data_IF_040494986248
#
_entry.id   IF_040494986248
#
_cell.length_a   1.000
_cell.length_b   1.000
_cell.length_c   1.000
_cell.angle_alpha   90.00
_cell.angle_beta   90.00
_cell.angle_gamma   90.00
#
_symmetry.space_group_name_H-M   'P 1'
#
loop_
_entity.id
_entity.type
_entity.pdbx_description
1 polymer ?
#
# COMPACT_ATOMS: atom_id res chain seq x y z
N UNK A 1 -8.07 -4.01 -15.02
CA UNK A 1 -6.80 -3.35 -13.80
C UNK A 1 -7.39 -3.49 -12.78
N UNK A 2 -8.66 -2.36 -12.57
CA UNK A 2 -9.27 -2.45 -11.50
C UNK A 2 -9.00 -3.79 -10.54
N UNK A 3 -9.61 -4.66 -10.96
CA UNK A 3 -9.85 -6.06 -10.50
C UNK A 3 -8.19 -6.30 -9.79
N UNK A 4 -7.04 -6.13 -10.06
CA UNK A 4 -5.81 -6.40 -9.97
C UNK A 4 -5.07 -6.00 -8.99
N UNK A 5 -5.98 -4.01 -8.73
CA UNK A 5 -5.42 -3.54 -8.17
C UNK A 5 -6.12 -3.79 -6.41
N UNK A 6 -7.52 -4.05 -6.49
CA UNK A 6 -8.43 -4.60 -5.78
C UNK A 6 -8.14 -5.89 -4.94
N UNK A 7 -7.34 -7.27 -6.19
CA UNK A 7 -6.78 -8.35 -5.37
C UNK A 7 -5.57 -8.25 -5.02
N UNK A 8 -4.73 -7.17 -5.19
CA UNK A 8 -3.61 -6.77 -4.20
C UNK A 8 -3.87 -5.97 -3.22
N UNK A 9 -4.83 -5.43 -2.82
CA UNK A 9 -4.95 -3.99 -2.26
C UNK A 9 -6.42 -5.06 -0.92
N UNK A 10 -7.31 -5.91 -1.16
CA UNK A 10 -8.30 -6.15 -0.27
C UNK A 10 -7.47 -6.87 1.06
N UNK A 11 -6.60 -7.96 0.75
CA UNK A 11 -6.04 -8.42 1.82
C UNK A 11 -5.42 -7.73 2.88
N UNK A 12 -4.78 -6.55 2.31
CA UNK A 12 -4.50 -5.20 3.33
C UNK A 12 -5.83 -4.42 3.63
N UNK A 13 -6.53 -4.02 3.32
CA UNK A 13 -7.66 -3.52 3.89
C UNK A 13 -8.83 -4.25 5.12
N UNK A 14 -8.45 -5.86 4.82
CA UNK A 14 -9.18 -6.63 5.60
C UNK A 14 -7.79 -6.70 6.90
N UNK A 15 -6.36 -6.97 6.38
CA UNK A 15 -5.54 -7.17 7.55
C UNK A 15 -5.44 -5.83 8.67
N UNK A 16 -5.91 -4.35 8.19
CA UNK A 16 -5.92 -3.50 9.18
C UNK A 16 -7.45 -3.44 9.58
N UNK A 17 -8.48 -4.31 9.00
CA UNK A 17 -9.58 -4.15 9.98
C UNK A 17 -9.44 -5.09 11.06
N UNK A 18 -8.22 -6.25 11.26
CA UNK A 18 -7.97 -7.40 12.28
C UNK A 18 -7.49 -6.52 13.36
N UNK A 19 -6.73 -5.26 13.22
CA UNK A 19 -6.05 -4.34 14.53
C UNK A 19 -7.46 -3.22 14.62
N UNK A 20 -8.64 -3.66 14.12
CA UNK A 20 -9.72 -2.40 14.00
C UNK A 20 -9.50 -1.05 13.44
N UNK A 21 -9.13 -1.25 12.57
CA UNK A 21 -9.05 0.01 11.35
C UNK A 21 -9.90 -0.30 10.44
N UNK A 22 -10.31 1.58 9.78
CA UNK A 22 -11.18 1.21 8.52
C UNK A 22 -10.48 1.85 7.72
N UNK A 23 -9.94 0.92 7.10
CA UNK A 23 -9.35 1.58 5.61
C UNK A 23 -10.28 1.40 4.48
N UNK A 24 -10.41 2.88 3.77
CA UNK A 24 -11.03 2.97 2.36
C UNK A 24 -9.88 3.07 1.81
N UNK A 25 -10.59 2.31 0.50
CA UNK A 25 -9.52 2.89 -1.47
C UNK A 25 -9.87 4.62 -1.40
N UNK A 26 -8.81 5.02 -2.14
CA UNK A 26 -8.70 6.26 -2.79
C UNK A 26 -7.55 7.36 -2.69
N UNK A 27 -7.62 8.39 -3.22
CA UNK A 27 -6.67 9.14 -3.37
C UNK A 27 -6.61 10.64 -2.26
N UNK A 28 -4.98 10.54 -1.53
CA UNK A 28 -5.21 11.37 -0.64
C UNK A 28 -4.25 12.25 -1.15
N UNK A 29 -5.15 13.32 -1.39
CA UNK A 29 -4.54 14.93 -1.91
C UNK A 29 -3.34 15.45 -1.25
N UNK A 30 -2.35 15.37 -1.94
CA UNK A 30 -0.99 16.13 -1.05
C UNK A 30 -0.07 14.72 -0.97
N UNK A 31 -0.23 14.01 -0.99
CA UNK A 31 0.60 12.74 -0.53
C UNK A 31 1.31 12.41 -1.81
N UNK A 32 2.38 12.17 -1.62
CA UNK A 32 3.43 11.41 -3.11
C UNK A 32 3.16 10.26 -3.38
N UNK A 33 3.17 10.13 -4.65
CA UNK A 33 2.87 9.16 -5.16
C UNK A 33 1.25 8.50 -5.24
N UNK A 34 0.36 9.39 -5.31
CA UNK A 34 -1.44 9.35 -4.86
C UNK A 34 -1.72 8.29 -6.28
N UNK A 35 -2.77 8.06 -5.79
CA UNK A 35 -3.45 6.75 -7.19
C UNK A 35 -4.84 6.47 -6.70
N UNK A 36 -5.54 6.07 -6.84
CA UNK A 36 -7.27 5.79 -6.87
C UNK A 36 -7.02 4.36 -5.54
N UNK A 37 -6.14 3.30 -5.55
CA UNK A 37 -5.90 2.32 -5.32
C UNK A 37 -5.75 2.59 -3.95
N UNK A 38 -4.80 3.83 -3.13
CA UNK A 38 -3.89 3.38 -1.89
C UNK A 38 -5.05 3.52 -0.99
N UNK A 39 -4.64 3.02 0.27
CA UNK A 39 -5.34 2.87 1.52
C UNK A 39 -5.46 3.89 2.22
N UNK A 40 -6.71 4.37 2.35
CA UNK A 40 -6.09 5.51 4.02
C UNK A 40 -7.00 5.42 5.46
N UNK A 41 -6.25 4.97 6.45
CA UNK A 41 -7.15 5.47 7.70
C UNK A 41 -7.06 6.89 8.23
N UNK A 42 -8.40 7.02 8.75
CA UNK A 42 -9.16 8.46 9.15
C UNK A 42 -8.97 9.44 8.34
N UNK A 43 -8.46 9.29 6.67
CA UNK A 43 -8.21 10.24 5.64
C UNK A 43 -6.59 10.24 5.35
N UNK A 44 -5.46 9.55 6.47
CA UNK A 44 -4.83 9.78 6.21
C UNK A 44 -3.61 8.37 5.46
N UNK A 45 -2.99 8.75 4.64
CA UNK A 45 -2.61 7.64 3.48
C UNK A 45 -1.36 6.76 4.29
N UNK A 46 -1.79 5.31 4.25
CA UNK A 46 -0.92 4.18 4.83
C UNK A 46 -0.25 3.30 3.77
N UNK A 47 -0.57 3.14 2.53
CA UNK A 47 -0.41 2.50 1.44
C UNK A 47 -0.25 3.39 -0.11
N UNK A 48 1.06 2.56 -0.85
CA UNK A 48 1.22 3.36 -1.80
C UNK A 48 1.52 1.87 -2.82
N UNK A 49 0.42 2.10 -4.42
CA UNK A 49 0.35 0.66 -5.26
C UNK A 49 1.44 1.13 -6.07
N UNK A 50 1.23 -0.02 -6.70
CA UNK A 50 1.91 0.24 -8.39
C UNK A 50 1.73 -0.86 -9.26
N UNK A 51 1.50 -1.02 -10.36
CA UNK A 51 1.58 -2.17 -11.26
C UNK A 51 2.03 -1.84 -12.45
N UNK A 52 2.32 -3.33 -12.75
CA UNK A 52 3.23 -3.18 -14.26
C UNK A 52 2.64 -4.79 -15.06
N UNK A 53 2.39 -4.01 -16.25
CA UNK A 53 1.76 -5.42 -17.21
C UNK A 53 2.78 -5.59 -18.40
N UNK A 54 3.18 -6.39 -18.42
CA UNK A 54 4.11 -6.82 -19.75
C UNK A 54 3.45 -7.53 -20.98
N UNK A 55 3.64 -7.36 -21.80
CA UNK A 55 3.31 -8.49 -22.88
C UNK A 55 4.48 -9.56 -23.24
N UNK A 56 3.76 -10.91 -23.22
CA UNK A 56 4.85 -11.55 -24.03
C UNK A 56 5.03 -11.46 -25.55
N UNK A 57 6.14 -12.12 -26.30
CA UNK A 57 5.90 -12.32 -27.97
C UNK A 57 5.08 -13.87 -28.02
N UNK A 58 5.06 -14.17 -29.04
CA UNK A 58 4.93 -15.63 -28.72
C UNK A 58 5.41 -16.67 -28.78
N UNK A 59 5.04 -17.76 -28.29
CA UNK A 59 5.77 -18.40 -27.29
C UNK A 59 4.79 -19.90 -27.25
N UNK A 60 5.56 -21.00 -27.15
CA UNK A 60 5.78 -22.16 -27.25
C UNK A 60 4.28 -22.67 -26.16
N UNK A 61 4.66 -21.28 -24.86
CA UNK A 61 3.61 -22.01 -23.89
C UNK A 61 2.07 -21.15 -23.30
N UNK A 62 2.04 -20.31 -24.87
CA UNK A 62 1.05 -20.08 -25.12
C UNK A 62 0.88 -18.90 -24.09
N UNK A 63 1.83 -18.43 -23.16
CA UNK A 63 1.82 -16.98 -22.25
C UNK A 63 1.31 -15.75 -22.87
N UNK A 64 0.47 -15.01 -22.66
CA UNK A 64 0.02 -13.60 -23.26
C UNK A 64 0.87 -12.42 -23.00
N UNK A 65 0.56 -12.48 -21.32
CA UNK A 65 0.92 -11.33 -20.50
C UNK A 65 1.47 -11.84 -19.45
N UNK A 66 2.29 -11.03 -18.72
CA UNK A 66 2.68 -11.42 -17.22
C UNK A 66 2.32 -10.23 -16.20
N UNK A 67 1.53 -10.16 -15.23
CA UNK A 67 1.21 -8.81 -14.26
C UNK A 67 1.78 -9.05 -12.82
N UNK A 68 2.67 -7.65 -12.88
CA UNK A 68 3.35 -7.35 -11.62
C UNK A 68 2.51 -6.51 -10.57
N UNK A 69 1.50 -6.87 -9.15
CA UNK A 69 1.44 -5.80 -8.73
C UNK A 69 1.61 -5.61 -7.29
N UNK A 70 2.00 -4.29 -6.76
CA UNK A 70 2.92 -4.21 -5.20
C UNK A 70 2.33 -3.12 -4.88
N UNK A 71 2.20 -3.24 -3.62
CA UNK A 71 2.30 -2.35 -2.31
C UNK A 71 2.94 -2.65 -1.53
N UNK A 72 3.49 -1.07 -0.94
CA UNK A 72 4.06 -0.50 0.05
C UNK A 72 3.22 -0.37 1.36
N UNK A 73 3.20 -0.71 2.49
CA UNK A 73 2.59 0.15 3.63
C UNK A 73 3.48 0.50 4.54
N UNK A 74 3.23 1.08 5.13
CA UNK A 74 3.86 2.30 6.34
C UNK A 74 3.07 1.57 7.57
N UNK A 75 4.02 0.10 8.46
CA UNK A 75 3.93 -0.20 9.44
C UNK A 75 4.38 0.83 10.71
N UNK A 76 5.24 0.78 10.81
CA UNK A 76 6.57 1.81 12.09
C UNK A 76 7.22 2.87 11.48
N UNK A 77 6.67 3.79 10.35
CA UNK A 77 7.72 4.30 9.71
C UNK A 77 7.27 5.92 10.28
N UNK A 78 8.22 6.81 10.33
CA UNK A 78 7.81 8.36 10.71
C UNK A 78 7.19 8.56 9.13
N UNK A 79 6.41 8.89 8.42
CA UNK A 79 5.57 9.35 7.53
C UNK A 79 6.12 10.93 7.15
N UNK A 80 5.80 11.75 8.00
CA UNK A 80 6.32 13.05 7.94
C UNK A 80 8.22 13.03 7.86
N UNK A 81 8.73 12.51 8.56
CA UNK A 81 10.22 12.77 8.18
C UNK A 81 10.28 12.02 6.51
N UNK A 82 9.73 11.20 6.47
CA UNK A 82 9.57 9.93 4.95
C UNK A 82 9.04 11.13 3.57
N UNK A 83 8.30 12.18 4.24
CA UNK A 83 7.96 13.23 2.98
C UNK A 83 8.68 14.28 2.72
N UNK A 84 9.64 14.59 3.97
CA UNK A 84 10.47 15.87 3.93
C UNK A 84 11.57 15.26 3.26
N UNK A 85 12.23 13.86 3.00
CA UNK A 85 13.23 12.77 2.33
C UNK A 85 12.59 13.28 0.54
N UNK A 86 11.09 12.93 0.66
CA UNK A 86 10.61 13.33 -0.65
C UNK A 86 11.19 14.41 -1.45
N UNK A 87 10.32 14.89 -0.85
CA UNK A 87 10.00 16.69 -0.95
C UNK A 87 11.61 17.02 -1.09
N UNK A 88 12.41 16.94 -0.65
CA UNK A 88 14.14 17.10 -0.71
C UNK A 88 14.76 16.42 -2.15
N UNK A 89 14.56 15.54 -2.35
CA UNK A 89 14.68 14.82 -3.74
C UNK A 89 14.12 15.60 -4.89
N UNK A 90 12.66 15.60 -4.87
CA UNK A 90 12.58 16.75 -5.75
C UNK A 90 12.73 18.39 -6.03
N UNK A 91 12.77 18.85 -5.16
CA UNK A 91 13.72 19.76 -4.91
C UNK A 91 14.91 20.21 -5.66
N UNK A 92 15.80 18.74 -5.10
CA UNK A 92 16.88 19.09 -5.80
C UNK A 92 17.41 18.25 -6.82
N UNK A 93 16.43 17.88 -7.80
CA UNK A 93 15.91 17.15 -8.94
C UNK A 93 15.76 18.50 -9.80
N UNK A 94 15.32 19.57 -9.05
CA UNK A 94 14.73 21.07 -10.01
C UNK A 94 13.32 20.94 -10.25
N UNK A 95 12.41 19.52 -9.49
CA UNK A 95 11.17 19.55 -9.64
C UNK A 95 10.25 20.73 -8.75
N UNK A 96 8.56 21.07 -9.16
CA UNK A 96 8.36 22.47 -8.23
C UNK A 96 7.41 21.49 -6.93
N UNK A 97 7.31 20.15 -7.21
CA UNK A 97 6.49 19.33 -6.46
C UNK A 97 6.77 19.56 -4.64
N UNK A 98 6.02 19.76 -4.65
CA UNK A 98 5.99 19.81 -2.70
C UNK A 98 4.67 18.99 -2.17
N UNK A 99 4.98 18.02 -1.26
CA UNK A 99 4.11 17.22 -0.67
C UNK A 99 3.97 17.27 0.85
N UNK A 100 2.90 17.45 1.15
CA UNK A 100 2.03 18.07 2.90
C UNK A 100 2.27 16.66 3.36
N UNK A 101 3.52 16.81 4.50
CA UNK A 101 3.99 15.45 5.68
C UNK A 101 2.92 15.04 6.80
N UNK A 102 1.46 15.54 6.47
CA UNK A 102 0.49 15.34 7.55
C UNK A 102 -0.59 14.50 6.72
N UNK A 103 -0.45 14.67 5.44
CA UNK A 103 -1.36 13.57 5.06
C UNK A 103 -1.27 12.14 4.88
N UNK A 104 0.00 11.88 5.17
CA UNK A 104 -0.29 10.27 5.22
C UNK A 104 0.87 9.69 6.83
N UNK A 105 0.30 8.50 7.42
CA UNK A 105 0.49 8.14 8.38
C UNK A 105 1.13 6.15 8.37
N UNK A 106 1.71 5.95 9.64
CA UNK A 106 1.92 5.08 9.88
C UNK A 106 1.00 3.69 10.23
N UNK A 107 0.97 2.77 10.24
CA UNK A 107 -0.26 2.04 10.97
C UNK A 107 -0.40 2.14 12.56
N UNK A 108 1.10 2.14 12.96
CA UNK A 108 1.04 2.06 14.60
C UNK A 108 0.57 3.50 15.19
N UNK A 109 0.62 4.79 13.99
CA UNK A 109 -0.11 6.06 14.58
C UNK A 109 -1.41 5.66 15.36
N UNK A 110 -2.29 4.83 14.61
CA UNK A 110 -3.69 4.66 15.43
C UNK A 110 -4.04 3.18 16.21
N UNK A 111 -2.39 2.72 16.69
CA UNK A 111 -2.91 2.16 17.48
C UNK A 111 -1.47 2.38 18.77
N UNK A 112 -1.97 1.38 20.25
CA UNK A 112 -1.57 1.76 21.27
C UNK A 112 0.66 1.27 20.96
N UNK A 113 1.04 2.03 21.81
CA UNK A 113 2.49 1.97 21.17
C UNK A 113 2.74 0.43 22.16
N UNK A 114 4.00 -0.25 21.01
CA UNK A 114 4.45 -1.38 21.34
C UNK A 114 6.08 -1.39 20.92
N UNK A 115 6.87 -2.08 21.60
CA UNK A 115 8.32 -2.20 21.05
C UNK A 115 8.22 -1.83 19.55
N UNK A 116 9.25 -1.66 18.98
CA UNK A 116 9.78 -1.53 17.66
C UNK A 116 9.89 -2.69 16.93
N UNK A 117 9.10 -3.09 15.92
CA UNK A 117 9.43 -4.24 14.67
C UNK A 117 7.96 -5.20 15.33
N UNK A 118 7.39 -5.32 16.88
CA UNK A 118 6.52 -6.02 17.26
C UNK A 118 5.35 -5.78 16.28
N UNK A 119 4.98 -4.42 16.23
CA UNK A 119 3.60 -3.80 14.86
C UNK A 119 3.86 -4.80 13.33
N UNK A 120 5.00 -4.85 13.48
CA UNK A 120 5.37 -5.06 11.45
C UNK A 120 5.54 -6.72 11.79
N UNK A 121 6.00 -7.35 12.89
CA UNK A 121 5.45 -8.52 12.47
C UNK A 121 3.99 -9.21 12.87
N UNK A 122 3.50 -8.60 13.52
CA UNK A 122 1.78 -9.09 13.71
C UNK A 122 1.15 -8.70 12.19
N UNK A 123 1.64 -7.40 12.15
CA UNK A 123 0.70 -7.26 10.64
C UNK A 123 0.87 -8.04 10.15
N UNK A 124 2.34 -8.44 9.52
CA UNK A 124 2.62 -9.47 8.09
C UNK A 124 2.24 -10.42 8.26
N UNK A 125 1.40 -11.54 9.51
CA UNK A 125 1.19 -12.56 9.91
C UNK A 125 -0.54 -12.07 9.55
N UNK A 126 -0.89 -11.41 10.28
CA UNK A 126 -2.18 -10.81 9.57
C UNK A 126 -2.72 -10.77 8.03
N UNK A 127 -1.62 -10.19 7.28
CA UNK A 127 -1.68 -10.16 6.25
C UNK A 127 -2.12 -11.23 5.25
N UNK A 128 -0.93 -12.04 6.01
CA UNK A 128 -0.07 -13.42 5.07
C UNK A 128 -2.23 -14.19 5.49
N UNK A 129 -2.38 -14.18 6.54
CA UNK A 129 -4.06 -15.04 6.62
C UNK A 129 -4.63 -14.34 5.85
N UNK A 130 -4.87 -13.17 5.85
CA UNK A 130 -6.03 -12.58 4.86
C UNK A 130 -6.01 -13.08 3.17
N UNK A 131 -4.53 -13.10 2.49
CA UNK A 131 -3.49 -13.34 1.44
C UNK A 131 -4.54 -14.96 1.16
N UNK A 132 -4.25 -15.93 2.35
CA UNK A 132 -4.87 -17.24 2.05
C UNK A 132 -5.88 -17.61 2.13
N UNK A 133 -7.05 -16.58 2.93
CA UNK A 133 -8.02 -16.47 3.13
C UNK A 133 -8.62 -16.40 1.97
N UNK A 134 -8.30 -15.53 1.24
CA UNK A 134 -8.86 -14.64 -0.33
C UNK A 134 -8.89 -15.98 -1.25
N UNK A 135 -7.41 -16.63 -0.90
CA UNK A 135 -6.79 -17.43 -1.95
C UNK A 135 -7.49 -18.32 -1.78
N UNK A 136 -8.61 -18.89 -0.80
CA UNK A 136 -8.94 -20.35 -0.83
C UNK A 136 -10.32 -20.59 -0.70
N UNK A 137 -11.01 -18.92 -0.92
CA UNK A 137 -12.61 -18.54 -1.39
C UNK A 137 -13.09 -18.59 -2.71
N UNK A 138 -11.77 -18.66 -3.78
CA UNK A 138 -12.07 -18.83 -5.25
C UNK A 138 -12.69 -20.05 -5.50
N UNK A 139 -12.62 -21.17 -4.70
CA UNK A 139 -13.02 -22.63 -5.42
C UNK A 139 -14.68 -22.79 -5.24
N UNK A 140 -15.22 -21.65 -4.28
CA UNK A 140 -17.22 -22.34 -4.37
C UNK A 140 -18.50 -21.26 -5.25
#
# INVERSE_FOLDING_TARGET
MDMLYTALCEPVRLALGDFGLTARYGEVPGSYCDGRFNLNVQGLKVTGTALRIAFAPENPRGVQSGVMAQAMIMIEADAGALTEVVNTFYREAGGERQFDPAVSAAVADFLPAEAPGVRTKQFREALWAQFHRLAGSGDS
#
